data_IF_333132461444
#
_entry.id   IF_333132461444
#
_cell.length_a   1.000
_cell.length_b   1.000
_cell.length_c   1.000
_cell.angle_alpha   90.00
_cell.angle_beta   90.00
_cell.angle_gamma   90.00
#
_symmetry.space_group_name_H-M   'P 1'
#
loop_
_entity.id
_entity.type
_entity.pdbx_description
1 polymer ?
#
# COMPACT_ATOMS: atom_id res chain seq x y z
N UNK A 1 -10.38 6.17 14.88
CA UNK A 1 -9.13 5.29 15.65
C UNK A 1 -7.83 5.77 14.64
N UNK A 2 -6.61 6.09 15.45
CA UNK A 2 -5.65 6.08 15.13
C UNK A 2 -4.70 4.63 15.01
N UNK A 3 -3.82 4.60 14.11
CA UNK A 3 -2.41 3.81 13.89
C UNK A 3 -1.37 3.97 14.15
N UNK A 4 -0.63 3.58 15.19
CA UNK A 4 0.82 3.87 15.51
C UNK A 4 1.09 3.10 14.94
N UNK A 5 2.29 3.20 14.07
CA UNK A 5 3.59 1.94 13.28
C UNK A 5 4.48 2.50 14.18
N UNK A 6 5.00 1.13 14.92
CA UNK A 6 6.18 1.11 15.46
C UNK A 6 6.96 0.36 14.78
N UNK A 7 8.11 0.75 13.99
CA UNK A 7 9.37 0.60 13.26
C UNK A 7 10.94 0.72 13.82
N UNK A 8 11.50 0.34 12.79
CA UNK A 8 13.08 0.70 12.77
C UNK A 8 14.11 0.02 13.18
N UNK A 9 14.01 -1.44 13.72
CA UNK A 9 14.45 -2.50 14.18
C UNK A 9 14.74 -3.31 13.26
N UNK A 10 15.72 -3.81 12.42
CA UNK A 10 15.97 -5.06 11.62
C UNK A 10 15.51 -6.27 12.09
N UNK A 11 14.88 -7.75 11.87
CA UNK A 11 14.44 -8.68 12.83
C UNK A 11 13.63 -8.34 13.73
N UNK A 12 13.18 -7.30 13.78
CA UNK A 12 11.43 -6.62 14.52
C UNK A 12 10.28 -7.25 13.72
N UNK A 13 9.51 -7.59 14.09
CA UNK A 13 8.13 -7.66 13.25
C UNK A 13 7.77 -6.29 13.00
N UNK A 14 6.29 -6.25 12.03
CA UNK A 14 5.94 -5.37 12.15
C UNK A 14 4.64 -5.25 13.14
N UNK A 15 4.87 -4.21 13.83
CA UNK A 15 4.34 -3.71 14.88
C UNK A 15 2.67 -2.63 14.44
N UNK A 16 1.71 -2.49 14.24
CA UNK A 16 0.56 -1.79 14.74
C UNK A 16 -0.32 -1.47 15.72
N UNK A 17 -0.08 -0.38 16.16
CA UNK A 17 -1.37 -0.09 17.82
C UNK A 17 -2.43 1.16 17.14
N UNK A 18 -3.45 0.12 17.50
CA UNK A 18 -4.82 0.81 17.17
C UNK A 18 -5.24 1.53 18.40
N UNK A 19 -5.46 3.26 18.32
CA UNK A 19 -5.62 3.32 19.36
C UNK A 19 -7.27 4.44 19.40
N UNK A 20 -7.84 4.62 20.36
CA UNK A 20 -8.89 5.45 20.45
C UNK A 20 -8.26 6.90 20.03
N UNK A 21 -8.96 7.68 18.90
CA UNK A 21 -8.28 9.04 18.53
C UNK A 21 -8.69 9.53 19.84
N UNK A 22 -9.15 9.70 20.73
CA UNK A 22 -9.85 10.85 21.60
C UNK A 22 -9.22 10.54 22.70
N UNK A 23 -8.99 9.14 23.28
CA UNK A 23 -8.75 8.94 24.62
C UNK A 23 -7.16 8.07 24.65
N UNK A 24 -6.84 7.82 23.66
CA UNK A 24 -5.46 7.08 23.09
C UNK A 24 -5.45 5.60 23.99
N UNK A 25 -6.72 5.36 24.26
CA UNK A 25 -6.99 4.10 25.24
C UNK A 25 -6.17 2.59 24.16
N UNK A 26 -5.70 1.65 24.62
CA UNK A 26 -5.75 0.69 23.02
C UNK A 26 -6.80 -0.20 22.81
N UNK A 27 -6.95 -0.47 21.59
CA UNK A 27 -8.22 -1.09 20.85
C UNK A 27 -7.76 -2.29 20.27
N UNK A 28 -6.19 -2.64 20.19
CA UNK A 28 -5.76 -4.14 19.86
C UNK A 28 -4.53 -3.53 18.87
N UNK A 29 -3.96 -4.85 18.53
CA UNK A 29 -2.73 -4.46 18.21
C UNK A 29 -2.75 -5.43 16.39
N UNK A 30 -2.01 -4.89 15.78
CA UNK A 30 -1.70 -5.93 14.48
C UNK A 30 -0.01 -6.57 14.41
N UNK A 31 -0.03 -7.35 15.03
CA UNK A 31 2.09 -8.46 14.83
C UNK A 31 2.22 -8.86 13.57
N UNK A 32 3.04 -8.42 12.84
CA UNK A 32 3.42 -9.34 11.73
C UNK A 32 4.59 -10.58 12.26
N UNK A 33 4.71 -11.53 11.06
CA UNK A 33 5.69 -11.96 11.71
C UNK A 33 6.99 -11.21 11.12
N UNK A 34 7.87 -11.62 12.80
CA UNK A 34 9.49 -11.29 12.18
C UNK A 34 10.06 -11.85 11.34
N UNK A 35 11.03 -11.05 10.63
CA UNK A 35 11.88 -11.67 9.38
C UNK A 35 13.52 -11.24 9.68
N UNK A 36 14.19 -12.35 10.15
CA UNK A 36 15.46 -11.98 10.68
C UNK A 36 16.28 -10.66 9.58
N UNK A 37 15.99 -11.07 8.25
CA UNK A 37 16.48 -10.23 6.68
C UNK A 37 15.84 -9.17 6.35
N UNK A 38 14.56 -8.89 7.54
CA UNK A 38 13.63 -8.08 6.77
C UNK A 38 13.57 -6.30 8.10
N UNK A 39 13.38 -5.55 7.44
CA UNK A 39 12.83 -4.01 8.26
C UNK A 39 10.98 -4.37 8.59
N UNK A 40 10.56 -3.78 9.81
CA UNK A 40 9.30 -3.65 9.97
C UNK A 40 8.76 -2.36 9.32
N UNK A 41 9.00 -2.05 8.33
CA UNK A 41 8.33 -0.88 7.67
C UNK A 41 7.14 -1.08 7.25
N UNK A 42 5.95 -0.57 7.52
CA UNK A 42 4.85 -0.63 6.36
C UNK A 42 3.90 0.77 6.54
N UNK A 43 3.37 0.75 5.19
CA UNK A 43 2.34 1.51 5.13
C UNK A 43 1.41 0.48 5.45
N UNK A 44 0.07 1.64 6.11
CA UNK A 44 -1.01 0.80 6.26
C UNK A 44 -1.95 2.19 6.36
N UNK A 45 -3.10 1.72 6.11
CA UNK A 45 -4.31 2.82 5.86
C UNK A 45 -5.87 1.58 6.53
N UNK A 46 -6.40 2.32 6.89
CA UNK A 46 -7.83 2.26 7.72
C UNK A 46 -8.90 1.78 6.54
N UNK A 47 -9.52 1.31 6.42
CA UNK A 47 -11.13 1.68 5.57
C UNK A 47 -11.82 2.70 5.97
N UNK A 48 -12.34 3.42 5.21
CA UNK A 48 -13.08 4.74 5.88
C UNK A 48 -14.42 4.53 6.95
N UNK A 49 -14.43 3.22 6.96
CA UNK A 49 -15.59 2.65 8.44
C UNK A 49 -14.57 2.31 9.11
N UNK A 50 -13.51 2.37 9.03
CA UNK A 50 -12.57 2.37 10.16
C UNK A 50 -12.80 0.69 11.01
N UNK A 51 -13.27 -0.60 10.25
CA UNK A 51 -13.82 -1.67 10.71
C UNK A 51 -12.50 -2.63 10.19
N UNK A 52 -12.17 -2.00 9.49
CA UNK A 52 -10.57 -2.84 8.71
C UNK A 52 -9.58 -1.78 8.68
N UNK A 53 -8.34 -2.47 8.63
CA UNK A 53 -6.71 -2.11 8.46
C UNK A 53 -5.94 -2.59 7.51
N UNK A 54 -5.53 -2.60 6.34
CA UNK A 54 -4.81 -2.59 5.62
C UNK A 54 -3.63 -2.27 5.79
N UNK A 55 -2.31 -3.42 5.56
CA UNK A 55 -1.04 -3.29 5.87
C UNK A 55 -0.57 -4.13 4.45
N UNK A 56 0.79 -3.25 3.86
CA UNK A 56 1.35 -3.99 2.71
C UNK A 56 2.38 -4.94 3.48
N UNK A 57 2.82 -6.25 3.10
CA UNK A 57 3.82 -7.42 3.76
C UNK A 57 5.23 -7.09 3.40
N UNK A 58 5.73 -6.22 2.83
CA UNK A 58 6.48 -5.81 1.64
C UNK A 58 7.12 -6.73 0.56
N UNK A 59 6.16 -7.84 0.21
CA UNK A 59 6.73 -9.19 -0.26
C UNK A 59 5.27 -9.42 -1.54
N UNK A 60 4.87 -8.14 -1.85
CA UNK A 60 3.43 -8.24 -2.92
C UNK A 60 2.00 -8.55 -2.36
N UNK A 61 2.34 -9.07 -0.77
CA UNK A 61 0.39 -8.41 -0.92
C UNK A 61 -0.07 -7.51 0.24
N UNK A 62 -1.20 -7.27 0.33
CA UNK A 62 -1.94 -6.54 1.32
C UNK A 62 -2.60 -7.34 1.73
N UNK A 63 -2.07 -7.27 3.15
CA UNK A 63 -2.79 -7.96 4.55
C UNK A 63 -4.36 -6.83 4.72
N UNK A 64 -5.10 -7.90 4.90
CA UNK A 64 -6.54 -7.15 5.38
C UNK A 64 -6.77 -7.25 6.56
N UNK A 65 -6.74 -6.42 7.90
CA UNK A 65 -7.09 -6.49 9.52
C UNK A 65 -8.38 -6.23 9.99
N UNK A 66 -8.98 -7.02 10.58
CA UNK A 66 -10.15 -7.19 11.36
C UNK A 66 -9.74 -6.20 12.76
N UNK A 67 -10.57 -5.10 12.66
CA UNK A 67 -9.84 -3.87 13.59
C UNK A 67 -10.22 -4.66 15.34
N UNK A 68 -11.68 -4.86 15.15
CA UNK A 68 -12.35 -5.46 16.37
C UNK A 68 -11.94 -6.76 16.37
N UNK A 69 -11.96 -7.94 15.88
CA UNK A 69 -11.56 -9.29 16.09
C UNK A 69 -10.12 -9.10 16.64
N UNK A 70 -8.76 -8.30 16.11
CA UNK A 70 -7.98 -8.42 15.94
C UNK A 70 -7.26 -9.36 15.53
N UNK A 71 -7.79 -9.76 14.27
CA UNK A 71 -6.78 -11.18 13.36
C UNK A 71 -6.88 -10.46 11.81
N UNK A 72 -6.49 -11.48 11.31
CA UNK A 72 -6.30 -11.16 9.66
C UNK A 72 -7.66 -11.73 8.94
N UNK A 73 -8.26 -10.76 8.28
CA UNK A 73 -9.44 -11.18 7.18
C UNK A 73 -9.16 -12.24 5.97
N UNK A 74 -7.85 -11.81 5.24
CA UNK A 74 -7.54 -11.71 4.14
C UNK A 74 -6.70 -11.41 3.98
N UNK A 75 -5.62 -12.21 2.57
CA UNK A 75 -4.29 -11.90 2.10
C UNK A 75 -4.78 -11.59 0.76
N UNK A 76 -4.63 -10.88 0.23
CA UNK A 76 -5.39 -10.11 -1.31
C UNK A 76 -3.63 -9.59 -2.19
N UNK A 77 -3.79 -10.71 -3.23
CA UNK A 77 -2.27 -10.49 -3.70
C UNK A 77 -2.49 -8.81 -4.64
N UNK A 78 -0.98 -8.44 -4.90
CA UNK A 78 -0.91 -7.42 -5.54
C UNK A 78 -0.73 -6.96 -6.68
N UNK A 79 -0.78 -8.29 -7.36
CA UNK A 79 -0.79 -9.02 -8.82
C UNK A 79 0.80 -8.56 -9.17
N UNK A 80 2.11 -8.00 -8.59
CA UNK A 80 2.96 -7.95 -8.54
C UNK A 80 4.26 -8.50 -7.66
N UNK A 81 5.38 -8.70 -7.63
CA UNK A 81 6.80 -9.47 -7.06
C UNK A 81 7.07 -8.65 -5.69
N UNK A 82 6.88 -7.24 -6.19
CA UNK A 82 7.95 -6.48 -5.59
C UNK A 82 6.91 -5.35 -4.08
N UNK A 83 7.90 -5.02 -3.37
CA UNK A 83 7.68 -4.15 -2.58
C UNK A 83 6.74 -3.19 -2.78
N UNK A 84 5.74 -2.87 -2.27
CA UNK A 84 5.06 -1.19 -2.76
C UNK A 84 4.75 -0.54 -1.23
N UNK A 85 4.74 0.66 -1.78
CA UNK A 85 5.26 1.56 -0.61
C UNK A 85 4.40 2.43 -0.47
N UNK A 86 3.38 2.66 -1.47
CA UNK A 86 2.36 3.68 -1.79
C UNK A 86 0.87 3.06 -1.74
N UNK A 87 0.18 3.43 -0.74
CA UNK A 87 -1.35 3.00 -0.92
C UNK A 87 -2.60 3.97 -0.69
N UNK A 88 -3.52 3.53 -1.55
CA UNK A 88 -4.72 4.63 -1.06
C UNK A 88 -6.00 3.73 -1.09
N UNK A 89 -6.71 4.23 -0.13
CA UNK A 89 -8.37 3.80 -0.17
C UNK A 89 -9.27 4.30 -0.86
N UNK A 90 -9.92 4.03 -1.48
CA UNK A 90 -11.52 4.81 -2.14
C UNK A 90 -12.10 5.17 -1.41
N UNK A 91 -13.37 6.42 -1.80
CA UNK A 91 -13.94 6.88 -0.62
C UNK A 91 -15.35 6.11 -0.31
N UNK A 92 -14.95 5.01 -0.95
CA UNK A 92 -16.37 4.13 -0.77
C UNK A 92 -15.77 3.03 0.09
N UNK A 93 -14.75 2.96 0.31
CA UNK A 93 -13.70 1.43 0.98
C UNK A 93 -13.81 0.34 0.37
N UNK A 94 -13.82 0.21 -0.80
CA UNK A 94 -14.12 -0.70 -1.77
C UNK A 94 -13.12 -1.32 -2.36
N UNK A 95 -12.21 -0.17 -3.09
CA UNK A 95 -10.87 -0.37 -3.97
C UNK A 95 -9.86 -0.11 -2.92
N UNK A 96 -8.85 -0.75 -2.92
CA UNK A 96 -7.13 -0.07 -2.48
C UNK A 96 -6.53 0.08 -4.01
N UNK A 97 -6.01 1.40 -3.75
CA UNK A 97 -4.66 1.17 -4.81
C UNK A 97 -3.37 1.03 -4.52
N UNK A 98 -2.17 0.39 -5.23
CA UNK A 98 -0.83 0.56 -4.49
C UNK A 98 -0.04 0.94 -5.59
N UNK A 99 0.62 1.48 -5.43
CA UNK A 99 1.73 2.13 -6.00
C UNK A 99 3.11 0.93 -6.22
N UNK A 100 3.40 0.47 -7.05
CA UNK A 100 4.94 -0.43 -7.29
C UNK A 100 5.71 -0.22 -8.53
N UNK A 101 7.05 -0.62 -8.48
CA UNK A 101 7.64 -0.60 -9.93
C UNK A 101 8.32 -2.14 -10.27
N UNK A 102 8.04 -2.50 -11.40
CA UNK A 102 9.31 -3.45 -11.93
C UNK A 102 10.45 -3.48 -11.63
N UNK A 103 10.77 -4.36 -11.71
CA UNK A 103 12.76 -4.36 -11.34
C UNK A 103 13.21 -3.44 -11.90
N UNK A 104 14.21 -2.64 -12.17
CA UNK A 104 15.17 -2.36 -12.85
C UNK A 104 16.19 -3.10 -13.54
N UNK A 105 16.72 -2.97 -14.68
CA UNK A 105 17.87 -3.30 -14.68
C UNK A 105 18.99 -2.98 -13.77
N UNK A 106 19.86 -4.22 -13.62
CA UNK A 106 21.27 -4.35 -12.39
C UNK A 106 21.67 -3.18 -12.40
N UNK A 107 22.17 -2.68 -13.81
CA UNK A 107 23.07 -1.22 -13.59
C UNK A 107 22.38 0.04 -13.55
N UNK A 108 20.58 -0.07 -13.25
CA UNK A 108 20.04 0.93 -12.83
C UNK A 108 19.73 1.19 -11.72
N UNK A 109 19.63 -0.28 -10.96
CA UNK A 109 19.50 -0.83 -9.60
C UNK A 109 20.63 -0.17 -8.39
N UNK A 110 21.57 -0.15 -8.94
CA UNK A 110 23.13 0.57 -8.46
C UNK A 110 23.55 2.07 -8.64
N UNK A 111 22.80 2.20 -9.60
CA UNK A 111 22.65 3.98 -10.12
C UNK A 111 22.53 4.47 -8.71
N UNK A 112 23.37 5.93 -8.51
CA UNK A 112 22.69 6.92 -7.43
C UNK A 112 21.59 7.55 -7.76
N UNK A 113 21.50 8.10 -8.88
CA UNK A 113 20.16 8.88 -9.62
C UNK A 113 19.96 8.24 -11.05
N UNK A 114 19.51 7.16 -11.40
CA UNK A 114 19.05 6.91 -12.45
C UNK A 114 18.32 7.69 -13.23
N UNK A 115 18.52 8.44 -14.84
CA UNK A 115 17.33 8.90 -14.98
C UNK A 115 16.25 8.43 -15.24
N UNK A 116 14.85 9.38 -14.17
CA UNK A 116 13.61 8.44 -14.44
C UNK A 116 13.03 7.99 -16.00
N UNK A 117 13.32 8.56 -16.71
CA UNK A 117 12.85 8.06 -18.04
C UNK A 117 13.84 6.17 -18.30
N UNK A 118 14.47 6.24 -18.11
CA UNK A 118 15.33 4.85 -18.02
C UNK A 118 14.80 3.67 -17.26
N UNK A 119 13.77 4.49 -15.90
CA UNK A 119 13.42 3.58 -15.16
C UNK A 119 12.30 2.75 -15.56
N UNK A 120 12.00 1.30 -15.33
CA UNK A 120 10.46 0.52 -15.70
C UNK A 120 9.32 1.44 -15.60
N UNK A 121 8.40 1.66 -16.19
CA UNK A 121 7.12 2.35 -15.66
C UNK A 121 6.85 1.46 -14.77
N UNK A 122 6.10 2.53 -13.28
CA UNK A 122 5.07 1.83 -12.71
C UNK A 122 3.81 1.51 -13.05
N UNK A 123 3.45 0.71 -11.90
CA UNK A 123 2.11 0.14 -12.00
C UNK A 123 1.17 0.83 -10.59
N UNK A 124 0.14 0.37 -11.02
CA UNK A 124 -0.62 0.73 -9.66
C UNK A 124 -1.80 -0.50 -9.91
N UNK A 125 -1.94 -1.18 -8.79
CA UNK A 125 -2.94 -1.90 -8.73
C UNK A 125 -4.00 -2.21 -8.37
N UNK A 126 -5.39 -2.28 -8.27
CA UNK A 126 -6.38 -1.84 -8.38
C UNK A 126 -7.07 -2.71 -7.43
N UNK A 127 -7.18 -2.86 -6.27
CA UNK A 127 -7.56 -4.15 -5.87
C UNK A 127 -8.82 -4.35 -4.82
N UNK A 128 -9.68 -4.95 -5.30
CA UNK A 128 -11.14 -4.82 -4.74
C UNK A 128 -10.93 -5.75 -3.54
N UNK A 129 -11.45 -5.02 -1.93
CA UNK A 129 -11.34 -5.39 -0.76
C UNK A 129 -12.32 -6.65 -0.24
N UNK A 130 -13.21 -7.00 -1.30
CA UNK A 130 -13.87 -8.15 -1.01
C UNK A 130 -13.21 -9.34 -1.75
N UNK A 131 -12.77 -9.48 -2.64
CA UNK A 131 -11.63 -10.34 -3.71
C UNK A 131 -12.70 -10.70 -4.44
N UNK A 132 -13.66 -9.93 -4.77
CA UNK A 132 -14.93 -10.65 -6.05
C UNK A 132 -14.07 -10.56 -7.35
N UNK A 133 -13.00 -9.64 -7.48
CA UNK A 133 -12.86 -8.93 -8.25
C UNK A 133 -11.44 -9.57 -8.92
N UNK A 134 -10.25 -10.02 -9.93
CA UNK A 134 -9.07 -9.67 -10.66
C UNK A 134 -8.63 -8.49 -9.83
N UNK A 135 -7.25 -8.50 -9.58
CA UNK A 135 -6.19 -7.39 -9.70
C UNK A 135 -6.60 -6.44 -11.02
N UNK A 136 -6.94 -4.93 -11.01
CA UNK A 136 -6.67 -4.61 -12.34
C UNK A 136 -5.40 -4.00 -12.31
N UNK A 137 -4.38 -3.61 -12.96
CA UNK A 137 -2.97 -3.12 -13.27
C UNK A 137 -2.98 -1.95 -14.37
N UNK A 138 -3.64 -1.01 -13.91
CA UNK A 138 -2.93 0.56 -14.67
C UNK A 138 -1.17 0.27 -14.96
N UNK A 139 -0.56 1.16 -16.16
CA UNK A 139 0.43 0.95 -16.19
C UNK A 139 0.65 2.80 -16.23
N UNK A 140 1.58 3.03 -15.40
CA UNK A 140 2.08 4.41 -15.46
C UNK A 140 3.01 4.98 -16.02
N UNK A 141 3.28 6.28 -16.40
CA UNK A 141 4.10 7.04 -17.63
C UNK A 141 5.55 6.36 -16.50
N UNK A 142 6.75 6.67 -17.19
CA UNK A 142 7.82 6.36 -16.64
C UNK A 142 8.32 7.30 -15.40
N UNK A 143 9.25 6.87 -14.65
CA UNK A 143 9.72 8.07 -13.50
C UNK A 143 9.58 6.44 -12.17
N UNK A 144 9.71 7.57 -11.20
CA UNK A 144 10.03 7.02 -9.69
C UNK A 144 8.76 6.75 -9.27
N UNK A 145 7.98 5.78 -8.56
CA UNK A 145 6.51 5.67 -7.62
C UNK A 145 6.18 6.33 -6.62
N UNK A 146 5.27 7.63 -7.05
CA UNK A 146 5.35 8.80 -6.13
C UNK A 146 3.96 7.99 -5.30
N UNK A 147 2.98 9.20 -4.90
CA UNK A 147 2.50 9.27 -3.87
C UNK A 147 0.57 9.02 -5.07
N UNK A 148 -0.43 8.45 -4.14
CA UNK A 148 -1.37 7.92 -4.89
C UNK A 148 -2.83 8.62 -4.29
N UNK A 149 -3.69 9.17 -4.94
CA UNK A 149 -4.94 9.81 -4.21
C UNK A 149 -5.92 9.36 -4.69
N UNK A 150 -7.56 9.16 -4.46
CA UNK A 150 -8.41 8.58 -5.22
C UNK A 150 -8.94 10.54 -5.43
N UNK A 151 -9.90 11.02 -6.16
CA UNK A 151 -10.54 11.74 -6.04
C UNK A 151 -11.66 11.17 -5.32
N UNK A 152 -12.32 12.58 -4.58
CA UNK A 152 -13.74 12.41 -3.70
C UNK A 152 -14.77 11.44 -4.05
N UNK A 153 -15.27 11.56 -5.16
CA UNK A 153 -16.38 10.77 -6.00
C UNK A 153 -15.79 9.74 -6.50
N UNK A 154 -14.57 9.06 -6.14
CA UNK A 154 -13.65 7.97 -6.49
C UNK A 154 -13.43 7.45 -8.11
N UNK A 155 -13.96 8.44 -8.50
CA UNK A 155 -13.98 8.26 -10.18
C UNK A 155 -12.68 8.74 -11.01
N UNK A 156 -11.90 9.05 -9.91
CA UNK A 156 -10.51 9.28 -10.93
C UNK A 156 -9.31 9.49 -9.77
N UNK A 157 -8.06 8.73 -9.92
CA UNK A 157 -7.44 8.53 -9.33
C UNK A 157 -5.75 9.30 -9.78
N UNK A 158 -5.43 9.98 -8.82
CA UNK A 158 -3.98 10.31 -8.87
C UNK A 158 -2.59 10.10 -8.95
N UNK A 159 -1.82 9.95 -9.37
CA UNK A 159 -0.83 9.34 -9.64
C UNK A 159 0.59 10.15 -9.54
N UNK A 160 1.54 10.56 -8.50
CA UNK A 160 2.83 11.19 -8.54
C UNK A 160 4.03 10.31 -9.18
N UNK A 161 4.26 11.09 -9.76
CA UNK A 161 5.47 10.14 -11.06
C UNK A 161 6.21 11.46 -11.47
N UNK A 162 8.12 11.42 -12.16
CA UNK A 162 8.98 12.27 -12.49
C UNK A 162 8.56 13.60 -12.41
N UNK A 163 8.27 14.10 -11.43
CA UNK A 163 7.81 15.70 -11.49
C UNK A 163 6.35 16.19 -11.88
N UNK A 164 5.85 15.08 -12.12
CA UNK A 164 4.26 15.62 -12.86
C UNK A 164 3.02 14.66 -11.43
N UNK A 165 2.17 15.28 -12.17
CA UNK A 165 1.01 14.27 -11.47
C UNK A 165 -0.16 13.68 -12.69
N UNK A 166 -0.54 12.37 -12.61
CA UNK A 166 -1.02 11.98 -13.72
C UNK A 166 -2.58 11.14 -13.03
N UNK A 167 -3.58 11.65 -14.61
CA UNK A 167 -4.78 11.47 -13.67
C UNK A 167 -5.52 10.40 -14.10
N UNK A 168 -6.37 9.26 -13.61
CA UNK A 168 -6.48 8.09 -14.23
C UNK A 168 -8.06 7.78 -14.24
N UNK A 169 -9.09 7.97 -15.08
CA UNK A 169 -10.20 7.75 -15.11
C UNK A 169 -10.39 6.18 -15.10
N UNK A 170 -11.25 6.36 -13.51
CA UNK A 170 -11.64 4.58 -13.12
C UNK A 170 -13.14 4.29 -13.82
N UNK A 171 -12.92 3.48 -14.23
CA UNK A 171 -14.32 2.95 -15.48
C UNK A 171 -14.77 1.85 -14.24
N UNK A 172 -16.19 2.38 -13.36
CA UNK A 172 -16.68 1.48 -12.43
C UNK A 172 -17.70 0.60 -13.58
#
# INVERSE_FOLDING_TARGET
>A
MVAVFLGGKKAAPVEVWFLDARTLVDRGRLIGKADPNGYGWTHGRFTPDSKRFVVLDGVGNALLWNVAKQKLERTLPLGGDRPAWRLAMSPDGKTLAVGWAPKADADLDDASEPDPLDLPQPRVSLIDLAGNTPVQVLVAPHGYTGGLAFSPNGKTLAFGGAGAVHLFDLKR
#
